data_IF_241629257483
#
_entry.id   IF_241629257483
#
_cell.length_a   1.000
_cell.length_b   1.000
_cell.length_c   1.000
_cell.angle_alpha   90.00
_cell.angle_beta   90.00
_cell.angle_gamma   90.00
#
_symmetry.space_group_name_H-M   'P 1'
#
loop_
_entity.id
_entity.type
_entity.pdbx_description
1 polymer ?
#
# COMPACT_ATOMS: atom_id res chain seq x y z
N UNK A 1 -19.87 13.60 -3.64
CA UNK A 1 -18.89 13.06 -2.73
C UNK A 1 -18.70 14.74 -2.60
N UNK A 2 -18.39 14.73 -0.74
CA UNK A 2 -18.64 16.31 -0.57
C UNK A 2 -17.05 16.69 -0.03
N UNK A 3 -16.58 17.98 -0.62
CA UNK A 3 -14.76 18.23 -0.49
C UNK A 3 -14.49 17.97 0.89
N UNK A 4 -13.32 17.90 1.43
CA UNK A 4 -12.87 18.54 2.47
C UNK A 4 -12.83 19.67 3.04
N UNK A 5 -13.47 19.89 4.39
CA UNK A 5 -13.47 21.40 4.66
C UNK A 5 -12.03 22.11 4.70
N UNK A 6 -11.05 21.08 5.11
CA UNK A 6 -10.01 21.60 5.21
C UNK A 6 -8.90 20.72 4.02
N UNK A 7 -8.24 21.25 3.37
CA UNK A 7 -6.92 20.28 1.97
C UNK A 7 -5.85 20.04 2.43
N UNK A 8 -5.37 20.41 4.12
CA UNK A 8 -4.45 20.01 4.51
C UNK A 8 -4.97 19.20 5.63
N UNK A 9 -5.98 18.37 5.96
CA UNK A 9 -6.86 17.39 6.48
C UNK A 9 -6.35 15.98 5.69
N UNK A 10 -5.98 15.14 6.39
CA UNK A 10 -5.64 13.92 5.91
C UNK A 10 -6.41 12.89 5.68
N UNK A 11 -7.49 12.87 4.35
CA UNK A 11 -8.96 12.37 4.08
C UNK A 11 -9.04 11.06 4.85
N UNK A 12 -8.54 10.30 5.47
CA UNK A 12 -8.61 9.33 6.41
C UNK A 12 -9.30 9.46 7.58
N UNK A 13 -8.62 11.08 8.12
CA UNK A 13 -9.65 11.15 9.21
C UNK A 13 -10.79 11.69 8.75
N UNK A 14 -11.06 12.47 7.89
CA UNK A 14 -12.87 12.82 7.79
C UNK A 14 -13.56 11.59 7.27
N UNK A 15 -12.72 10.73 6.89
CA UNK A 15 -13.55 9.24 6.71
C UNK A 15 -13.58 8.31 7.53
N UNK A 16 -12.78 8.50 8.49
CA UNK A 16 -13.32 7.55 10.06
C UNK A 16 -14.16 7.99 11.13
N UNK A 17 -14.58 9.22 11.22
CA UNK A 17 -15.27 10.09 11.38
C UNK A 17 -16.72 10.01 11.00
N UNK A 18 -17.48 8.93 10.45
CA UNK A 18 -18.62 8.67 9.61
C UNK A 18 -18.69 7.16 9.70
N UNK A 19 -19.81 6.93 9.79
CA UNK A 19 -20.45 5.45 9.89
C UNK A 19 -20.32 4.99 8.67
N UNK A 20 -19.62 4.11 8.21
CA UNK A 20 -19.85 3.12 6.99
C UNK A 20 -20.25 1.84 6.71
N UNK A 21 -21.30 1.19 5.75
CA UNK A 21 -21.45 -0.08 6.07
C UNK A 21 -20.43 -0.74 5.35
N UNK A 22 -19.17 -0.25 5.22
CA UNK A 22 -18.24 -0.85 4.51
C UNK A 22 -16.69 -0.88 5.06
N UNK A 23 -15.62 -1.68 5.38
CA UNK A 23 -14.00 -1.30 5.40
C UNK A 23 -13.88 -0.93 3.99
N UNK A 24 -12.56 -0.16 4.40
CA UNK A 24 -11.56 0.68 3.21
C UNK A 24 -9.82 0.08 3.56
N UNK A 25 -9.92 -0.92 2.28
CA UNK A 25 -8.22 -1.24 2.46
C UNK A 25 -7.61 0.02 1.13
N UNK A 26 -6.55 0.21 1.35
CA UNK A 26 -5.84 1.28 0.47
C UNK A 26 -4.42 1.62 0.57
N UNK A 27 -3.79 2.04 -0.88
CA UNK A 27 -2.09 1.15 -0.62
C UNK A 27 -2.12 3.15 -1.78
N UNK A 28 -0.86 4.05 -1.33
CA UNK A 28 -0.53 5.09 -2.32
C UNK A 28 0.37 6.50 -1.42
N UNK A 29 -0.04 6.43 -0.23
CA UNK A 29 0.09 7.21 0.88
C UNK A 29 1.16 6.95 1.67
N UNK A 30 2.56 6.91 1.18
CA UNK A 30 3.74 5.81 1.37
C UNK A 30 4.21 6.81 3.12
N UNK A 31 3.97 8.39 3.10
CA UNK A 31 4.41 8.60 4.21
C UNK A 31 3.53 8.67 5.56
N UNK A 32 2.50 8.26 5.59
CA UNK A 32 1.94 7.70 6.80
C UNK A 32 2.25 6.42 6.90
N UNK A 33 3.02 5.65 6.45
CA UNK A 33 3.17 4.26 6.90
C UNK A 33 2.40 3.36 7.19
N UNK A 34 2.42 2.09 8.14
CA UNK A 34 1.28 1.58 7.85
C UNK A 34 0.21 1.94 8.81
N UNK A 35 -0.90 2.25 8.01
CA UNK A 35 -2.26 2.88 8.95
C UNK A 35 -3.20 1.96 9.46
N UNK A 36 -3.98 1.81 10.65
CA UNK A 36 -4.76 0.90 11.01
C UNK A 36 -6.05 1.81 12.20
N UNK A 37 -6.98 1.60 11.72
CA UNK A 37 -7.87 2.28 11.83
C UNK A 37 -9.16 1.55 11.98
N UNK A 38 -10.37 1.90 12.75
CA UNK A 38 -11.82 1.27 12.44
C UNK A 38 -12.31 1.10 11.20
N UNK A 39 -12.93 0.01 10.21
CA UNK A 39 -12.78 0.02 9.18
C UNK A 39 -11.67 0.74 8.02
N UNK A 40 -10.67 1.17 8.41
CA UNK A 40 -9.41 1.46 7.54
C UNK A 40 -8.17 0.71 7.74
N UNK A 41 -7.74 0.10 6.47
CA UNK A 41 -6.42 -0.21 6.30
C UNK A 41 -5.73 0.64 5.03
N UNK A 42 -4.41 1.13 5.56
CA UNK A 42 -3.30 1.60 4.44
C UNK A 42 -2.73 0.59 4.64
N UNK A 43 -1.75 -0.11 3.46
CA UNK A 43 -0.89 -0.67 3.43
C UNK A 43 0.35 -0.35 2.83
N UNK A 44 -0.01 1.01 2.44
CA UNK A 44 1.39 1.65 1.61
C UNK A 44 2.22 1.87 2.74
N UNK A 45 3.67 1.17 3.32
CA UNK A 45 4.51 1.43 4.30
C UNK A 45 5.87 1.45 3.17
N UNK A 46 5.51 2.02 2.19
CA UNK A 46 6.46 2.95 1.18
C UNK A 46 8.07 1.87 0.55
N UNK A 47 7.41 0.47 0.42
CA UNK A 47 8.17 -0.66 -0.04
C UNK A 47 9.65 0.29 -1.20
N UNK A 48 8.69 0.96 -2.06
CA UNK A 48 9.97 1.25 -3.24
C UNK A 48 10.52 2.13 -2.46
N UNK A 49 11.10 2.60 -1.48
CA UNK A 49 11.89 3.41 -0.96
C UNK A 49 13.13 3.12 -0.15
N UNK A 50 12.92 1.71 -0.77
CA UNK A 50 14.29 0.83 0.40
C UNK A 50 14.97 1.39 1.38
N UNK A 51 13.94 1.20 2.56
CA UNK A 51 14.71 1.40 3.76
C UNK A 51 15.04 3.04 3.92
N UNK A 52 15.08 4.10 3.19
CA UNK A 52 15.70 5.37 3.18
C UNK A 52 14.67 6.31 4.61
N UNK A 53 15.53 6.50 5.38
CA UNK A 53 15.43 7.02 6.30
C UNK A 53 14.04 6.45 7.39
N UNK A 54 13.51 5.28 7.52
CA UNK A 54 12.45 4.52 8.02
C UNK A 54 12.11 2.81 7.77
N UNK A 55 11.91 2.57 8.60
CA UNK A 55 11.60 1.15 8.32
C UNK A 55 10.53 0.99 7.07
N UNK A 56 10.97 0.38 6.19
CA UNK A 56 9.70 0.54 4.95
C UNK A 56 9.45 -0.95 4.69
N UNK A 57 8.01 -1.75 3.90
CA UNK A 57 8.05 -2.70 3.72
C UNK A 57 6.81 -2.92 2.61
N UNK A 58 7.14 -4.39 1.83
CA UNK A 58 5.52 -4.74 1.25
C UNK A 58 4.83 -5.39 1.87
N UNK A 59 4.02 -4.57 2.50
CA UNK A 59 2.76 -4.88 3.54
C UNK A 59 1.70 -5.56 2.60
N UNK A 60 1.20 -6.28 2.85
CA UNK A 60 -0.43 -7.13 3.02
C UNK A 60 -1.16 -7.39 3.65
N UNK A 61 -2.27 -6.99 3.61
CA UNK A 61 -3.31 -7.89 5.07
C UNK A 61 -4.19 -8.94 4.54
N UNK A 62 -4.23 -9.76 5.58
CA UNK A 62 -4.81 -10.88 5.35
C UNK A 62 -6.01 -11.90 6.28
N UNK A 63 -7.04 -10.52 5.76
CA UNK A 63 -8.24 -10.76 6.59
C UNK A 63 -8.76 -11.85 7.43
N UNK A 64 -9.39 -12.26 8.45
CA UNK A 64 -9.95 -13.92 8.27
C UNK A 64 -11.43 -13.56 8.14
N UNK A 65 -11.76 -14.67 6.75
CA UNK A 65 -12.98 -13.97 6.51
C UNK A 65 -14.21 -15.21 7.41
N UNK A 66 -13.93 -15.93 8.30
CA UNK A 66 -14.68 -16.11 9.28
C UNK A 66 -15.19 -15.57 10.15
N UNK A 67 -14.98 -14.31 10.40
CA UNK A 67 -15.65 -13.02 11.66
C UNK A 67 -16.31 -12.64 10.81
N UNK A 68 -17.32 -11.84 11.34
CA UNK A 68 -18.42 -10.86 10.78
C UNK A 68 -18.07 -9.90 10.18
N UNK A 69 -17.37 -8.92 11.66
CA UNK A 69 -16.52 -7.96 10.43
C UNK A 69 -15.06 -8.50 10.47
N UNK A 70 -14.22 -8.76 9.52
CA UNK A 70 -12.99 -8.49 9.12
C UNK A 70 -12.00 -7.57 9.95
N UNK A 71 -12.48 -5.86 10.18
CA UNK A 71 -11.58 -5.02 10.74
C UNK A 71 -11.82 -4.55 12.17
N UNK A 72 -12.75 -5.60 12.93
CA UNK A 72 -12.40 -5.26 14.32
C UNK A 72 -11.35 -6.11 14.99
N UNK A 73 -11.13 -7.46 14.06
CA UNK A 73 -9.91 -8.15 14.86
C UNK A 73 -8.55 -7.06 15.15
N UNK A 74 -7.96 -8.03 16.21
CA UNK A 74 -6.90 -7.24 16.49
C UNK A 74 -5.65 -7.29 15.64
N UNK A 75 -5.16 -6.26 15.20
CA UNK A 75 -4.06 -5.92 13.62
C UNK A 75 -2.94 -7.24 13.70
N UNK A 76 -2.84 -8.62 14.09
CA UNK A 76 -2.13 -9.60 13.41
C UNK A 76 -1.88 -10.39 12.42
N UNK A 77 -2.99 -9.77 11.36
CA UNK A 77 -3.49 -10.66 10.26
C UNK A 77 -2.50 -10.06 8.59
N UNK A 78 -1.16 -9.32 9.26
CA UNK A 78 -0.48 -8.39 8.47
C UNK A 78 0.87 -8.97 8.15
N UNK A 79 0.93 -9.51 6.94
CA UNK A 79 2.34 -9.85 6.33
C UNK A 79 3.37 -8.50 5.59
N UNK A 80 4.58 -9.03 5.88
CA UNK A 80 5.13 -7.39 5.90
C UNK A 80 6.68 -8.27 5.16
N UNK A 81 7.16 -8.07 4.36
CA UNK A 81 8.27 -8.33 3.28
C UNK A 81 9.00 -6.87 3.12
N UNK A 82 10.11 -6.65 4.42
CA UNK A 82 11.14 -5.55 4.62
C UNK A 82 11.81 -5.44 3.17
N UNK A 83 11.73 -3.82 2.54
CA UNK A 83 12.09 -3.33 1.37
C UNK A 83 13.86 -3.76 1.66
N UNK A 84 14.54 -4.16 0.73
CA UNK A 84 15.59 -4.02 0.49
C UNK A 84 16.25 -3.58 -0.40
N UNK A 85 17.41 -2.93 -0.53
CA UNK A 85 18.24 -1.99 -1.62
C UNK A 85 18.84 -3.39 -2.60
N UNK A 86 18.53 -3.95 -2.86
CA UNK A 86 18.69 -5.20 -3.77
C UNK A 86 19.33 -4.70 -5.28
N UNK A 87 18.21 -3.66 -5.45
CA UNK A 87 18.47 -3.17 -6.90
C UNK A 87 19.55 -2.22 -7.06
N UNK A 88 20.22 -1.42 -5.91
CA UNK A 88 20.97 -0.95 -5.65
C UNK A 88 22.38 -1.40 -5.60
N UNK A 89 22.60 -2.04 -4.59
CA UNK A 89 23.99 -2.96 -3.84
C UNK A 89 24.53 -4.01 -4.65
N UNK A 90 23.63 -4.60 -6.34
CA UNK A 90 24.11 -4.56 -7.19
C UNK A 90 24.78 -3.89 -8.14
N UNK A 91 25.90 -3.85 -8.25
CA UNK A 91 26.58 -3.14 -9.30
C UNK A 91 26.48 -4.05 -10.31
N UNK A 92 25.45 -4.98 -10.84
CA UNK A 92 25.21 -5.74 -11.96
C UNK A 92 24.74 -4.82 -12.94
N UNK A 93 24.98 -4.83 -14.19
CA UNK A 93 23.99 -4.62 -15.40
C UNK A 93 22.39 -4.63 -15.22
N UNK A 94 21.80 -3.34 -15.23
CA UNK A 94 20.46 -3.53 -15.43
C UNK A 94 20.11 -4.51 -16.40
N UNK A 95 19.39 -5.18 -16.47
CA UNK A 95 19.03 -6.55 -17.16
C UNK A 95 18.61 -5.23 -18.68
N UNK A 96 19.05 -5.33 -19.63
CA UNK A 96 19.08 -4.27 -21.19
C UNK A 96 17.41 -4.83 -21.15
N UNK A 97 16.27 -3.87 -21.94
CA UNK A 97 15.22 -4.08 -22.16
C UNK A 97 14.81 -4.98 -23.14
N UNK A 98 14.85 -6.23 -23.24
CA UNK A 98 14.63 -6.83 -23.75
C UNK A 98 14.19 -6.66 -25.13
N UNK A 99 14.64 -6.62 -26.43
CA UNK A 99 13.96 -5.97 -27.81
C UNK A 99 12.45 -5.74 -27.98
N UNK A 100 11.74 -5.08 -28.14
CA UNK A 100 10.52 -4.25 -28.37
C UNK A 100 10.10 -5.33 -29.66
N UNK A 101 9.24 -6.40 -29.42
CA UNK A 101 8.63 -7.45 -30.66
C UNK A 101 7.96 -6.49 -31.99
N UNK A 102 8.40 -5.82 -32.84
CA UNK A 102 8.24 -5.35 -33.41
C UNK A 102 7.38 -6.45 -34.18
N UNK A 103 5.82 -5.59 -34.10
CA UNK A 103 4.49 -6.37 -34.24
C UNK A 103 4.49 -6.73 -35.66
N UNK A 104 5.05 -7.91 -36.57
CA UNK A 104 4.51 -8.06 -38.20
C UNK A 104 3.56 -7.67 -38.57
N UNK A 105 3.01 -6.32 -38.92
CA UNK A 105 2.14 -6.16 -39.77
C UNK A 105 2.13 -7.04 -41.35
N UNK A 106 1.27 -8.36 -40.94
CA UNK A 106 0.61 -9.23 -42.39
C UNK A 106 -0.21 -8.67 -43.43
N UNK A 107 0.28 -7.72 -44.38
CA UNK A 107 -0.27 -7.88 -45.57
C UNK A 107 -1.18 -9.29 -45.88
#
# INVERSE_FOLDING_TARGET
>A
SRDPANPAEAWHHAWSEREHPYGLVYGHFAIQGLHVAPGLRGLDSGCVHNGIGRDTALTAWLPDLEYADPFELPDDGFWQAEARRRYYDAGGPIPEAGPAEAGSEAE
#
